data_IF_627349496840
#
_entry.id   IF_627349496840
#
_cell.length_a   1.000
_cell.length_b   1.000
_cell.length_c   1.000
_cell.angle_alpha   90.00
_cell.angle_beta   90.00
_cell.angle_gamma   90.00
#
_symmetry.space_group_name_H-M   'P 1'
#
loop_
_entity.id
_entity.type
_entity.pdbx_description
1 polymer ?
#
# COMPACT_ATOMS: atom_id res chain seq x y z
N UNK A 1 -42.15 37.97 33.34
CA UNK A 1 -41.80 38.06 32.31
C UNK A 1 -40.57 37.90 31.49
N UNK A 2 -39.12 38.34 32.27
CA UNK A 2 -38.35 37.80 31.58
C UNK A 2 -37.58 36.20 32.02
N UNK A 3 -37.83 35.57 33.15
CA UNK A 3 -37.66 34.41 33.83
C UNK A 3 -38.72 33.72 32.79
N UNK A 4 -39.53 33.69 32.37
CA UNK A 4 -40.82 33.19 31.26
C UNK A 4 -40.18 33.26 30.03
N UNK A 5 -39.49 34.13 29.55
CA UNK A 5 -39.17 34.33 28.22
C UNK A 5 -37.69 33.35 28.08
N UNK A 6 -37.11 33.37 28.69
CA UNK A 6 -35.78 32.83 29.50
C UNK A 6 -36.21 30.92 29.31
N UNK A 7 -37.21 30.12 30.06
CA UNK A 7 -37.64 28.97 30.28
C UNK A 7 -37.95 28.74 28.58
N UNK A 8 -38.95 29.85 27.92
CA UNK A 8 -39.29 29.33 26.74
C UNK A 8 -38.45 29.44 25.57
N UNK A 9 -37.27 30.23 25.99
CA UNK A 9 -35.72 30.15 24.81
C UNK A 9 -35.46 28.93 25.02
N UNK A 10 -34.81 28.71 26.22
CA UNK A 10 -34.86 27.11 26.16
C UNK A 10 -35.39 25.90 25.78
N UNK A 11 -36.38 26.09 26.44
CA UNK A 11 -37.38 24.88 25.34
C UNK A 11 -37.70 25.16 23.88
N UNK A 12 -37.36 26.13 23.55
CA UNK A 12 -37.45 26.00 22.07
C UNK A 12 -35.93 25.65 21.00
N UNK A 13 -34.74 26.42 21.74
CA UNK A 13 -33.50 25.57 21.99
C UNK A 13 -33.43 24.37 21.67
N UNK A 14 -33.88 23.83 22.85
CA UNK A 14 -33.15 21.97 23.08
C UNK A 14 -34.05 21.04 22.04
N UNK A 15 -35.39 21.55 21.49
CA UNK A 15 -35.91 21.28 20.14
C UNK A 15 -35.54 21.65 18.76
N UNK A 16 -35.20 22.84 18.74
CA UNK A 16 -34.89 23.10 17.65
C UNK A 16 -33.51 23.47 16.77
N UNK A 17 -32.66 23.33 17.76
CA UNK A 17 -31.20 23.36 18.27
C UNK A 17 -30.45 22.36 16.55
N UNK A 18 -30.37 21.33 16.95
CA UNK A 18 -30.42 20.09 15.65
C UNK A 18 -31.04 19.95 14.83
N UNK A 19 -32.33 20.57 14.65
CA UNK A 19 -33.14 20.58 13.63
C UNK A 19 -32.23 21.50 12.42
N UNK A 20 -32.20 20.79 11.04
CA UNK A 20 -31.91 21.07 9.73
C UNK A 20 -30.37 21.77 10.01
N UNK A 21 -29.53 21.21 10.86
CA UNK A 21 -28.02 21.47 11.20
C UNK A 21 -27.62 20.25 10.62
N UNK A 22 -26.72 20.80 9.49
CA UNK A 22 -25.47 19.60 8.62
C UNK A 22 -24.96 19.81 9.20
N UNK A 23 -23.80 19.25 9.31
CA UNK A 23 -22.16 19.12 10.01
C UNK A 23 -21.52 17.82 9.54
N UNK A 24 -20.24 18.09 8.32
CA UNK A 24 -19.73 17.03 7.75
C UNK A 24 -17.81 17.30 8.19
N UNK A 25 -17.77 16.60 8.31
CA UNK A 25 -16.01 16.47 8.69
C UNK A 25 -15.27 14.63 7.85
N UNK A 26 -14.70 15.29 6.46
CA UNK A 26 -14.13 14.41 5.38
C UNK A 26 -12.62 14.92 5.05
N UNK A 27 -12.14 14.12 4.69
CA UNK A 27 -11.09 14.13 4.33
C UNK A 27 -11.19 14.62 2.72
N UNK A 28 -10.00 15.49 2.44
CA UNK A 28 -10.17 16.20 0.39
C UNK A 28 -9.54 15.01 -0.22
N UNK A 29 -8.81 14.32 0.30
CA UNK A 29 -7.84 13.53 -0.73
C UNK A 29 -8.29 11.54 -0.13
N UNK A 30 -8.49 10.19 -0.46
CA UNK A 30 -8.36 9.50 -0.50
C UNK A 30 -7.22 8.52 0.02
N UNK A 31 -5.89 8.68 -0.93
CA UNK A 31 -5.05 8.43 -0.39
C UNK A 31 -4.09 9.55 -0.57
N UNK A 32 -2.54 9.64 0.23
CA UNK A 32 -1.58 10.06 0.82
C UNK A 32 -0.45 9.40 0.73
N UNK A 33 0.74 9.83 0.88
CA UNK A 33 1.59 9.24 1.34
C UNK A 33 2.19 9.84 2.52
N UNK A 34 3.03 9.03 2.91
CA UNK A 34 3.88 9.23 4.12
C UNK A 34 4.90 10.05 3.85
N UNK A 35 4.70 11.34 5.12
CA UNK A 35 5.33 12.60 4.98
C UNK A 35 4.74 13.35 4.44
N UNK A 36 3.39 13.16 3.68
CA UNK A 36 2.50 14.43 2.79
C UNK A 36 1.59 15.18 4.04
N UNK A 37 1.01 16.33 3.91
CA UNK A 37 0.10 16.81 4.41
C UNK A 37 -1.70 16.49 3.74
N UNK A 38 -2.45 16.07 4.36
CA UNK A 38 -3.86 16.12 4.37
C UNK A 38 -4.97 17.23 4.99
N UNK A 39 -5.49 17.61 3.91
CA UNK A 39 -6.75 18.69 4.53
C UNK A 39 -7.84 17.89 4.98
N UNK A 40 -7.77 18.42 6.25
CA UNK A 40 -9.87 17.63 6.78
C UNK A 40 -10.66 18.83 6.60
N UNK A 41 -11.87 18.79 5.80
CA UNK A 41 -12.54 19.83 5.95
C UNK A 41 -13.67 19.90 6.26
N UNK A 42 -14.21 20.53 7.06
CA UNK A 42 -15.13 20.88 8.12
C UNK A 42 -16.09 21.54 7.32
N UNK A 43 -17.58 21.19 7.34
CA UNK A 43 -18.52 21.71 7.05
C UNK A 43 -19.93 22.02 7.19
N UNK A 44 -19.93 22.94 8.10
CA UNK A 44 -21.69 23.54 8.96
C UNK A 44 -22.70 24.29 8.25
N UNK A 45 -23.57 23.69 8.01
CA UNK A 45 -24.47 24.35 7.29
C UNK A 45 -26.13 24.70 8.44
N UNK A 46 -26.42 25.60 8.31
CA UNK A 46 -27.60 26.03 9.33
C UNK A 46 -28.84 26.65 8.55
N UNK A 47 -29.21 25.56 8.41
CA UNK A 47 -31.38 25.81 7.45
C UNK A 47 -32.07 26.13 7.76
N UNK A 48 -32.06 26.37 9.25
CA UNK A 48 -33.29 27.56 9.88
C UNK A 48 -32.92 28.47 10.36
N UNK A 49 -34.14 29.58 10.89
CA UNK A 49 -34.03 30.75 11.57
C UNK A 49 -33.80 30.94 12.48
N UNK A 50 -33.51 29.35 13.28
CA UNK A 50 -32.89 29.72 14.81
C UNK A 50 -31.32 30.21 14.75
N UNK A 51 -30.63 31.06 14.64
CA UNK A 51 -29.15 31.28 14.91
C UNK A 51 -28.38 30.44 15.91
N UNK A 52 -27.12 29.88 15.80
CA UNK A 52 -26.67 29.27 17.12
C UNK A 52 -25.51 29.78 17.19
N UNK A 53 -25.57 30.23 18.38
CA UNK A 53 -24.82 31.29 19.02
C UNK A 53 -23.04 30.86 19.11
N UNK A 54 -23.41 29.94 19.75
CA UNK A 54 -21.94 28.93 20.26
C UNK A 54 -22.15 26.94 19.03
N UNK A 55 -21.10 26.64 18.88
CA UNK A 55 -21.32 25.63 18.27
C UNK A 55 -19.81 25.56 18.04
N UNK A 56 -19.68 24.05 18.24
CA UNK A 56 -18.24 23.30 18.65
C UNK A 56 -18.12 21.84 18.08
N UNK A 57 -17.57 21.46 17.30
CA UNK A 57 -17.07 20.17 16.49
C UNK A 57 -15.71 19.92 16.83
N UNK A 58 -15.54 18.63 17.34
CA UNK A 58 -14.75 17.44 18.04
C UNK A 58 -14.50 16.63 17.46
N UNK A 59 -13.56 15.95 17.09
CA UNK A 59 -13.59 14.96 16.62
C UNK A 59 -11.95 14.53 16.59
N UNK A 60 -11.69 13.13 16.66
CA UNK A 60 -10.03 12.27 16.84
C UNK A 60 -10.30 10.89 15.29
N UNK A 61 -8.41 11.91 15.14
CA UNK A 61 -8.15 10.53 14.17
C UNK A 61 -7.88 9.08 15.03
N UNK A 62 -7.90 8.11 14.17
CA UNK A 62 -7.87 6.62 14.73
C UNK A 62 -7.17 6.18 13.54
N UNK A 63 -6.08 5.66 14.22
CA UNK A 63 -5.54 4.51 12.96
C UNK A 63 -5.82 3.28 13.18
N UNK A 64 -6.33 2.77 12.08
CA UNK A 64 -7.01 1.27 12.38
C UNK A 64 -5.71 -0.08 12.39
N UNK A 65 -4.45 0.42 11.89
CA UNK A 65 -3.53 -0.69 11.26
C UNK A 65 -2.56 -1.04 12.65
N UNK A 66 -2.08 0.11 13.16
CA UNK A 66 -1.41 -0.19 14.46
C UNK A 66 -2.03 0.40 16.03
N UNK A 67 -2.07 -0.61 17.30
CA UNK A 67 -2.29 -0.27 18.51
C UNK A 67 -1.45 0.81 18.58
N UNK A 68 -1.92 1.96 19.46
CA UNK A 68 -1.55 2.78 20.04
C UNK A 68 -0.74 2.92 21.13
N UNK A 69 0.79 3.20 20.92
CA UNK A 69 1.52 3.05 21.99
C UNK A 69 0.80 3.58 23.24
N UNK A 70 1.11 2.60 24.29
CA UNK A 70 0.47 3.47 25.81
C UNK A 70 1.44 4.74 26.04
N UNK A 71 0.52 6.09 25.63
CA UNK A 71 1.16 7.24 25.99
C UNK A 71 0.72 8.03 24.65
N UNK A 72 0.68 7.73 23.28
CA UNK A 72 -0.38 8.02 22.12
C UNK A 72 -1.15 8.87 22.00
N UNK A 73 -1.34 10.03 22.10
CA UNK A 73 -2.54 10.82 22.54
C UNK A 73 -3.16 10.81 20.89
N UNK A 74 -4.85 10.40 20.57
CA UNK A 74 -5.24 10.49 18.78
C UNK A 74 -4.58 11.90 19.23
N UNK A 75 -4.91 11.94 17.81
CA UNK A 75 -5.26 13.87 17.70
C UNK A 75 -6.40 14.06 17.25
N UNK A 76 -6.45 14.87 18.01
CA UNK A 76 -8.02 15.54 18.19
C UNK A 76 -7.88 16.50 17.85
N UNK A 77 -9.08 17.68 17.79
CA UNK A 77 -9.27 18.47 17.21
C UNK A 77 -10.57 18.81 17.43
N UNK A 78 -10.67 20.34 17.90
CA UNK A 78 -11.57 20.80 18.03
C UNK A 78 -12.09 22.43 17.88
N UNK A 79 -12.88 22.69 17.39
CA UNK A 79 -13.11 23.95 16.31
C UNK A 79 -14.68 24.76 16.59
N UNK A 80 -14.48 25.64 17.45
CA UNK A 80 -15.63 26.62 17.87
C UNK A 80 -15.84 27.60 17.38
N UNK A 81 -17.37 27.97 17.07
CA UNK A 81 -17.79 29.38 16.37
C UNK A 81 -19.02 29.53 16.36
N UNK A 82 -19.42 30.69 15.69
CA UNK A 82 -21.09 30.67 15.68
C UNK A 82 -21.77 30.39 14.51
N UNK A 83 -22.58 30.17 14.35
CA UNK A 83 -23.72 29.91 12.92
C UNK A 83 -24.89 30.86 12.94
N UNK A 84 -24.87 31.68 12.08
CA UNK A 84 -25.79 32.46 11.83
C UNK A 84 -27.39 31.54 11.34
N UNK A 85 -28.30 32.49 11.26
CA UNK A 85 -29.55 31.88 10.37
C UNK A 85 -28.88 31.82 8.78
N UNK A 86 -29.41 30.44 8.30
CA UNK A 86 -29.17 29.91 6.80
C UNK A 86 -27.96 30.39 6.53
N UNK A 87 -26.99 30.15 7.06
CA UNK A 87 -25.69 30.40 6.92
C UNK A 87 -24.33 29.07 6.64
N UNK A 88 -23.79 28.68 6.23
CA UNK A 88 -22.51 27.91 6.28
C UNK A 88 -21.25 28.25 6.38
N UNK A 89 -20.49 27.93 6.96
CA UNK A 89 -18.89 27.87 7.72
C UNK A 89 -18.16 26.43 6.89
N UNK A 90 -17.06 26.92 6.28
CA UNK A 90 -16.15 25.84 5.70
C UNK A 90 -14.82 26.01 6.64
N UNK A 91 -14.54 25.12 7.23
CA UNK A 91 -13.29 25.07 7.50
C UNK A 91 -12.05 24.30 7.19
N UNK A 92 -10.88 24.64 7.01
CA UNK A 92 -10.04 23.19 6.03
C UNK A 92 -9.28 23.01 7.64
N UNK A 93 -8.44 21.76 8.13
CA UNK A 93 -7.77 21.42 8.88
C UNK A 93 -6.61 20.86 8.15
N UNK A 94 -4.99 21.62 8.28
CA UNK A 94 -3.93 20.52 7.81
C UNK A 94 -3.55 19.75 8.86
N UNK A 95 -3.17 18.62 8.48
CA UNK A 95 -2.39 17.61 9.47
C UNK A 95 -1.60 16.80 8.18
N UNK A 96 -0.33 16.68 9.21
CA UNK A 96 1.01 16.74 8.92
C UNK A 96 1.61 15.47 9.80
N UNK A 97 2.63 14.84 8.78
CA UNK A 97 3.21 13.37 9.93
C UNK A 97 2.83 12.67 9.92
N UNK A 98 1.65 11.86 9.32
CA UNK A 98 0.72 11.08 9.28
C UNK A 98 1.77 9.40 8.77
N UNK A 99 2.25 8.92 9.80
CA UNK A 99 2.83 7.31 9.41
C UNK A 99 1.73 6.92 8.38
N UNK A 100 2.41 5.58 7.68
CA UNK A 100 1.03 4.61 6.91
C UNK A 100 0.76 3.67 8.01
N UNK A 101 -0.67 3.67 7.21
CA UNK A 101 -1.99 3.09 7.63
C UNK A 101 -2.84 3.60 7.11
N UNK A 102 -4.19 3.60 7.61
CA UNK A 102 -5.64 3.77 7.12
C UNK A 102 -5.93 4.44 8.77
N UNK A 103 -6.47 5.76 8.16
CA UNK A 103 -7.31 6.74 9.32
C UNK A 103 -8.70 6.76 9.13
N UNK A 104 -9.19 6.97 10.30
CA UNK A 104 -11.02 7.28 10.55
C UNK A 104 -10.63 8.06 11.21
N UNK A 105 -11.84 9.24 10.65
CA UNK A 105 -12.54 10.27 11.84
C UNK A 105 -13.35 9.65 12.94
N UNK A 106 -13.00 9.68 13.78
CA UNK A 106 -13.77 9.02 15.34
C UNK A 106 -13.89 9.93 16.20
N UNK A 107 -14.50 9.30 17.54
CA UNK A 107 -14.97 9.85 18.38
C UNK A 107 -15.76 11.97 18.29
N UNK A 108 -16.57 11.89 17.28
CA UNK A 108 -16.96 13.58 16.31
C UNK A 108 -18.28 13.35 17.35
N UNK A 109 -18.26 14.77 18.16
CA UNK A 109 -19.65 15.36 18.85
C UNK A 109 -19.36 16.82 18.11
N UNK A 110 -20.97 17.24 18.26
CA UNK A 110 -20.92 18.49 17.84
C UNK A 110 -21.44 18.70 19.58
N UNK A 111 -21.21 20.08 19.81
CA UNK A 111 -21.53 20.36 20.99
C UNK A 111 -22.30 22.47 20.84
N UNK A 112 -23.43 22.50 21.31
CA UNK A 112 -24.27 23.66 20.70
C UNK A 112 -24.74 24.43 22.38
N UNK A 113 -24.66 25.06 22.84
CA UNK A 113 -25.13 25.90 23.88
C UNK A 113 -26.29 26.77 23.58
N UNK A 114 -27.26 27.08 24.87
CA UNK A 114 -28.24 27.84 24.54
C UNK A 114 -27.72 29.57 24.43
N UNK A 115 -28.58 30.32 24.32
CA UNK A 115 -27.90 31.87 24.41
C UNK A 115 -27.34 32.16 25.94
N UNK A 116 -27.74 31.95 26.58
CA UNK A 116 -26.92 31.96 27.67
C UNK A 116 -25.83 31.44 28.26
N UNK A 117 -25.50 30.38 27.10
CA UNK A 117 -24.58 29.12 27.90
C UNK A 117 -24.87 28.34 29.06
N UNK A 118 -26.26 28.58 29.53
CA UNK A 118 -25.97 27.29 30.61
C UNK A 118 -26.22 26.39 30.86
N UNK A 119 -26.11 26.13 29.08
CA UNK A 119 -27.04 24.18 29.16
C UNK A 119 -26.37 23.76 27.69
N UNK A 120 -25.52 22.88 27.81
CA UNK A 120 -24.57 22.43 26.26
C UNK A 120 -25.63 21.06 26.01
N UNK A 121 -25.77 21.59 24.83
CA UNK A 121 -26.14 19.98 24.07
C UNK A 121 -25.53 18.92 23.03
N UNK A 122 -25.15 18.13 23.30
CA UNK A 122 -24.33 17.87 22.55
C UNK A 122 -24.87 16.32 21.80
N UNK A 123 -24.59 15.94 20.35
CA UNK A 123 -25.15 15.15 19.48
C UNK A 123 -23.69 14.43 18.76
N UNK A 124 -23.71 12.97 18.59
CA UNK A 124 -22.54 12.46 17.95
C UNK A 124 -22.66 12.99 16.84
N UNK A 125 -20.96 12.97 15.96
CA UNK A 125 -20.93 13.51 14.94
C UNK A 125 -20.28 11.93 14.35
N UNK A 126 -20.81 11.25 13.07
CA UNK A 126 -19.88 10.15 12.28
C UNK A 126 -19.73 10.98 11.03
N UNK A 127 -18.33 10.27 10.77
CA UNK A 127 -18.24 10.47 9.29
C UNK A 127 -17.82 8.93 8.63
N UNK A 128 -17.95 8.72 7.84
CA UNK A 128 -17.61 7.19 7.17
C UNK A 128 -16.56 7.49 6.01
N UNK A 129 -15.72 8.84 6.27
CA UNK A 129 -14.58 9.22 5.48
C UNK A 129 -12.88 8.60 5.97
N UNK A 130 -12.45 7.94 5.13
CA UNK A 130 -11.03 7.12 5.83
C UNK A 130 -10.46 7.66 4.38
N UNK A 131 -8.89 7.84 5.18
CA UNK A 131 -7.80 8.02 4.31
C UNK A 131 -6.78 7.07 4.41
N UNK A 132 -6.49 6.68 3.15
CA UNK A 132 -5.24 5.34 3.02
C UNK A 132 -3.76 6.53 2.72
N UNK A 133 -2.97 6.02 4.35
CA UNK A 133 -1.83 6.89 3.58
C UNK A 133 -1.12 5.38 3.26
N UNK A 134 -0.35 6.07 2.24
CA UNK A 134 0.58 5.07 1.69
C UNK A 134 2.65 5.08 2.07
N UNK A 135 2.92 3.95 1.67
CA UNK A 135 4.28 3.83 2.36
C UNK A 135 5.34 5.17 2.03
N UNK A 136 6.34 5.44 2.75
CA UNK A 136 7.07 6.15 1.76
C UNK A 136 7.82 5.71 0.74
N UNK A 137 8.06 6.15 -0.31
CA UNK A 137 9.22 5.36 -1.39
C UNK A 137 10.42 5.73 -1.19
N UNK A 138 11.70 5.09 -0.84
CA UNK A 138 12.92 5.40 -0.49
C UNK A 138 13.58 5.38 -1.85
N UNK A 139 14.41 6.99 -2.33
CA UNK A 139 15.07 6.64 -3.61
C UNK A 139 16.28 6.04 -3.59
N UNK A 140 16.85 6.35 -2.42
CA UNK A 140 18.18 5.25 -2.19
C UNK A 140 18.30 4.16 -2.52
N UNK A 141 16.90 3.43 -2.75
CA UNK A 141 16.70 2.00 -2.98
C UNK A 141 17.00 1.58 -4.49
N UNK A 142 16.73 2.71 -5.28
CA UNK A 142 16.60 2.71 -7.11
C UNK A 142 18.21 3.08 -6.88
N UNK A 143 19.25 3.09 -6.25
CA UNK A 143 20.69 3.07 -6.52
C UNK A 143 21.45 2.43 -5.91
N UNK A 144 20.91 1.20 -5.16
CA UNK A 144 21.33 0.05 -4.45
C UNK A 144 21.92 0.02 -5.27
N UNK A 145 23.36 -1.43 -5.11
CA UNK A 145 23.83 -2.03 -6.45
C UNK A 145 23.00 -3.34 -6.45
N UNK A 146 22.47 -4.09 -5.15
CA UNK A 146 21.70 -4.68 -5.30
C UNK A 146 20.35 -4.68 -6.27
N UNK A 147 19.68 -3.84 -6.37
CA UNK A 147 18.71 -3.78 -7.27
C UNK A 147 19.18 -3.33 -8.69
N UNK A 148 20.04 -3.33 -8.84
CA UNK A 148 20.95 -3.20 -10.33
C UNK A 148 21.57 -4.82 -10.20
N UNK A 149 21.82 -5.42 -9.82
CA UNK A 149 21.99 -6.93 -10.24
C UNK A 149 20.75 -7.51 -10.47
N UNK A 150 20.06 -7.87 -9.44
CA UNK A 150 18.39 -7.79 -9.75
C UNK A 150 17.86 -7.88 -10.81
N UNK A 151 17.77 -6.63 -11.25
CA UNK A 151 17.28 -6.02 -12.29
C UNK A 151 18.03 -6.51 -13.68
N UNK A 152 19.32 -6.36 -13.70
CA UNK A 152 20.07 -7.25 -14.67
C UNK A 152 19.60 -8.63 -14.84
N UNK A 153 19.82 -9.51 -13.69
CA UNK A 153 19.40 -10.78 -13.52
C UNK A 153 17.73 -11.26 -14.21
N UNK A 154 16.46 -10.74 -13.91
CA UNK A 154 15.56 -10.51 -14.46
C UNK A 154 15.26 -9.76 -15.91
N UNK A 155 15.60 -8.62 -16.44
CA UNK A 155 15.40 -8.76 -17.52
C UNK A 155 16.55 -9.36 -18.60
N UNK A 156 17.79 -9.85 -18.17
CA UNK A 156 18.28 -10.70 -19.13
C UNK A 156 17.77 -11.85 -18.88
N UNK A 157 17.39 -12.86 -18.26
CA UNK A 157 16.44 -14.04 -18.41
C UNK A 157 15.16 -13.56 -19.01
N UNK A 158 14.09 -12.48 -19.15
CA UNK A 158 13.31 -11.71 -20.25
C UNK A 158 13.88 -11.56 -21.44
N UNK A 159 14.80 -11.69 -21.45
CA UNK A 159 15.89 -11.53 -22.74
C UNK A 159 16.09 -12.48 -23.71
N UNK A 160 16.24 -14.15 -22.86
CA UNK A 160 16.90 -14.64 -23.58
C UNK A 160 15.52 -15.55 -23.61
N UNK A 161 14.29 -15.97 -23.39
CA UNK A 161 12.93 -16.75 -23.86
C UNK A 161 12.54 -16.15 -24.90
N UNK A 162 12.70 -17.11 -26.15
CA UNK A 162 12.07 -16.61 -27.33
C UNK A 162 10.45 -17.11 -27.31
N UNK A 163 9.43 -16.81 -27.27
CA UNK A 163 8.43 -17.22 -27.41
C UNK A 163 8.45 -18.42 -29.70
N UNK A 164 8.37 -20.05 -29.04
CA UNK A 164 8.21 -20.59 -30.06
C UNK A 164 6.98 -19.88 -31.10
N UNK A 165 6.26 -19.69 -30.70
CA UNK A 165 4.80 -19.33 -30.94
C UNK A 165 4.11 -18.19 -31.66
N UNK A 166 5.47 -17.28 -31.13
CA UNK A 166 4.79 -15.97 -31.55
C UNK A 166 5.98 -15.73 -32.76
N UNK A 167 6.08 -15.09 -33.97
CA UNK A 167 7.02 -14.49 -35.05
C UNK A 167 6.39 -13.40 -34.87
N UNK A 168 7.81 -12.46 -34.66
CA UNK A 168 7.80 -11.27 -34.89
C UNK A 168 7.98 -11.05 -36.97
N UNK A 169 9.06 -12.22 -37.43
CA UNK A 169 9.17 -11.75 -38.50
C UNK A 169 10.03 -12.70 -39.28
N UNK A 170 10.32 -12.87 -40.13
CA UNK A 170 11.30 -13.77 -41.24
C UNK A 170 12.71 -12.84 -41.85
N UNK A 171 14.24 -13.60 -40.95
CA UNK A 171 15.57 -12.75 -41.80
C UNK A 171 16.02 -13.82 -42.74
N UNK A 172 16.91 -13.36 -43.00
CA UNK A 172 18.02 -13.97 -43.72
C UNK A 172 18.70 -15.35 -42.71
N UNK A 173 18.86 -16.32 -43.28
CA UNK A 173 19.76 -17.25 -42.31
C UNK A 173 21.42 -17.13 -42.49
N UNK A 174 22.10 -17.05 -40.74
CA UNK A 174 23.44 -16.82 -40.67
C UNK A 174 23.97 -18.06 -40.31
N UNK A 175 25.62 -17.90 -40.62
CA UNK A 175 25.74 -19.57 -40.18
C UNK A 175 25.88 -19.84 -38.49
N UNK A 176 25.76 -18.92 -37.95
CA UNK A 176 25.33 -19.10 -36.80
C UNK A 176 24.18 -19.34 -35.93
N UNK A 177 23.13 -19.75 -37.04
CA UNK A 177 21.85 -19.67 -36.35
C UNK A 177 21.26 -21.21 -36.67
N UNK A 178 20.72 -21.84 -35.41
CA UNK A 178 20.10 -23.13 -35.48
C UNK A 178 19.67 -23.27 -36.58
N UNK A 179 19.54 -24.47 -37.02
CA UNK A 179 18.60 -24.98 -37.77
C UNK A 179 17.51 -25.57 -37.52
N UNK A 180 17.19 -25.40 -36.36
CA UNK A 180 15.87 -25.92 -35.90
C UNK A 180 15.16 -24.35 -35.95
N UNK A 181 15.69 -22.91 -36.25
CA UNK A 181 14.71 -22.07 -36.07
C UNK A 181 14.43 -21.66 -37.77
N UNK A 182 14.85 -22.37 -38.61
CA UNK A 182 14.69 -22.68 -40.57
C UNK A 182 13.21 -22.64 -40.52
N UNK A 183 12.97 -21.25 -41.53
CA UNK A 183 11.67 -21.33 -42.16
C UNK A 183 11.47 -22.18 -43.31
N UNK A 184 11.18 -23.01 -43.61
CA UNK A 184 11.35 -24.10 -44.32
C UNK A 184 10.75 -23.43 -45.50
N UNK A 185 9.32 -23.58 -45.47
CA UNK A 185 8.74 -22.55 -45.86
C UNK A 185 8.71 -21.31 -46.83
N UNK A 186 8.72 -20.51 -46.16
CA UNK A 186 9.70 -19.20 -46.17
C UNK A 186 10.85 -19.35 -46.92
N UNK A 187 11.88 -20.47 -47.09
CA UNK A 187 13.03 -20.77 -47.76
C UNK A 187 12.80 -21.66 -49.21
N UNK A 188 11.67 -22.08 -49.13
CA UNK A 188 11.29 -22.67 -50.44
C UNK A 188 10.68 -21.56 -51.37
N UNK A 189 10.07 -20.20 -51.06
CA UNK A 189 9.48 -19.37 -51.54
C UNK A 189 10.21 -18.65 -52.24
N UNK A 190 11.71 -18.60 -51.60
CA UNK A 190 12.27 -16.90 -51.58
C UNK A 190 13.87 -18.09 -52.05
N UNK A 191 14.12 -19.42 -52.23
CA UNK A 191 15.33 -19.68 -53.01
C UNK A 191 16.67 -20.15 -52.15
N UNK A 192 16.06 -19.13 -50.92
CA UNK A 192 17.17 -19.17 -49.72
C UNK A 192 17.14 -19.14 -48.03
N UNK A 193 17.79 -19.51 -47.46
CA UNK A 193 17.29 -20.11 -46.40
C UNK A 193 16.92 -18.77 -45.26
N UNK A 194 15.73 -18.97 -44.64
CA UNK A 194 15.33 -18.09 -43.59
C UNK A 194 14.96 -18.41 -42.70
N UNK A 195 14.95 -17.83 -41.45
CA UNK A 195 15.10 -18.07 -40.25
C UNK A 195 13.84 -17.37 -39.56
N UNK A 196 12.73 -17.89 -38.55
CA UNK A 196 11.93 -16.94 -38.08
C UNK A 196 12.94 -15.94 -37.10
N UNK A 197 12.10 -15.12 -36.99
CA UNK A 197 12.19 -14.01 -35.48
C UNK A 197 11.50 -14.22 -34.89
N UNK A 198 11.45 -14.66 -33.91
CA UNK A 198 10.47 -14.88 -32.50
C UNK A 198 10.38 -13.90 -31.60
N UNK A 199 9.40 -13.65 -30.97
CA UNK A 199 9.45 -12.46 -30.27
C UNK A 199 9.62 -12.46 -28.72
N UNK A 200 9.79 -11.69 -28.30
CA UNK A 200 10.54 -12.25 -26.87
C UNK A 200 8.81 -12.50 -25.26
N UNK A 201 8.59 -13.60 -25.24
CA UNK A 201 8.06 -13.60 -23.87
C UNK A 201 8.06 -12.65 -22.77
N UNK A 202 7.14 -12.23 -22.29
CA UNK A 202 7.33 -11.28 -21.06
C UNK A 202 6.73 -12.00 -19.72
N UNK A 203 6.91 -13.05 -20.61
CA UNK A 203 5.86 -13.77 -19.07
C UNK A 203 6.32 -14.06 -17.64
N UNK A 204 7.56 -13.36 -17.10
CA UNK A 204 8.09 -13.40 -15.85
C UNK A 204 7.59 -12.90 -15.12
N UNK A 205 6.56 -13.41 -14.30
CA UNK A 205 6.55 -12.64 -13.06
C UNK A 205 7.15 -12.44 -11.88
N UNK A 206 7.13 -11.41 -11.32
CA UNK A 206 7.70 -11.54 -9.33
C UNK A 206 6.97 -11.71 -8.80
N UNK A 207 6.84 -12.65 -7.79
CA UNK A 207 6.52 -12.75 -6.85
C UNK A 207 7.12 -12.32 -5.31
N UNK A 208 6.37 -10.81 -4.98
CA UNK A 208 7.34 -10.21 -3.44
C UNK A 208 6.76 -10.94 -2.36
N UNK A 209 7.40 -11.76 -1.53
CA UNK A 209 6.82 -12.14 0.02
C UNK A 209 8.20 -11.06 0.60
N UNK A 210 6.64 -10.84 1.23
CA UNK A 210 7.14 -10.12 2.71
C UNK A 210 7.04 -10.57 4.00
N UNK A 211 7.78 -10.72 4.85
CA UNK A 211 8.29 -11.82 6.06
C UNK A 211 7.98 -11.00 7.14
N UNK A 212 7.14 -10.46 7.95
CA UNK A 212 7.11 -9.81 8.88
C UNK A 212 7.03 -10.34 10.52
N UNK A 213 7.57 -11.63 10.72
CA UNK A 213 7.86 -12.46 11.75
C UNK A 213 8.49 -12.09 12.72
N UNK A 214 9.70 -11.50 12.18
CA UNK A 214 11.57 -10.94 13.11
C UNK A 214 11.47 -9.94 12.80
N UNK A 215 11.93 -8.85 13.83
CA UNK A 215 12.27 -7.47 13.76
C UNK A 215 11.52 -6.38 14.68
N UNK A 216 11.94 -5.74 14.79
CA UNK A 216 11.09 -4.66 15.68
C UNK A 216 9.87 -3.63 14.56
N UNK A 217 9.58 -2.79 15.59
CA UNK A 217 8.15 -2.07 14.15
C UNK A 217 8.73 -1.52 13.45
N UNK A 218 9.76 -0.49 14.06
CA UNK A 218 10.60 -0.01 13.05
C UNK A 218 11.09 -0.45 11.81
N UNK A 219 11.50 -1.77 12.25
CA UNK A 219 12.18 -2.75 11.28
C UNK A 219 11.64 -2.85 9.93
N UNK A 220 10.18 -3.28 10.67
CA UNK A 220 9.52 -3.67 9.60
C UNK A 220 8.80 -3.05 9.00
N UNK A 221 8.44 -1.57 9.74
CA UNK A 221 7.91 -0.58 8.73
C UNK A 221 8.78 -0.10 7.63
N UNK A 222 10.25 0.38 8.09
CA UNK A 222 11.02 0.45 6.81
C UNK A 222 11.18 -0.48 5.66
N UNK A 223 11.28 -2.21 6.09
CA UNK A 223 10.79 -3.28 5.32
C UNK A 223 9.84 -2.76 4.25
N UNK A 224 8.67 -2.36 4.65
CA UNK A 224 7.73 -2.19 3.86
C UNK A 224 7.60 -1.19 3.14
N UNK A 225 8.52 -0.08 3.58
CA UNK A 225 9.09 1.09 2.96
C UNK A 225 9.65 0.51 1.65
N UNK A 226 10.55 -0.92 1.76
CA UNK A 226 11.08 -0.82 0.45
C UNK A 226 10.58 -1.80 -0.18
N UNK A 227 9.39 -2.49 0.62
CA UNK A 227 9.16 -3.22 -0.83
C UNK A 227 8.24 -2.48 -1.50
N UNK A 228 7.27 -1.42 -1.21
CA UNK A 228 6.71 -0.15 -2.27
C UNK A 228 7.75 0.15 -2.71
N UNK A 229 8.64 0.75 -2.40
CA UNK A 229 9.56 1.11 -3.21
C UNK A 229 9.83 0.31 -4.14
N UNK A 230 10.42 -1.28 -4.05
CA UNK A 230 10.72 -1.92 -5.52
C UNK A 230 9.68 -2.41 -6.33
N UNK A 231 8.30 -2.52 -5.72
CA UNK A 231 7.10 -2.40 -6.37
C UNK A 231 6.59 -1.66 -7.54
N UNK A 232 7.32 -0.55 -7.39
CA UNK A 232 6.69 0.23 -7.85
C UNK A 232 8.01 0.57 -9.07
N UNK A 233 9.25 0.51 -8.56
CA UNK A 233 9.97 0.21 -9.75
C UNK A 233 9.93 -0.45 -10.59
N UNK A 234 9.80 -1.70 -10.14
CA UNK A 234 9.29 -3.10 -11.22
C UNK A 234 8.16 -2.57 -12.43
N UNK A 235 7.46 -2.25 -11.54
CA UNK A 235 5.62 -2.14 -12.22
C UNK A 235 5.83 -0.82 -13.24
N UNK A 236 6.94 0.09 -12.85
CA UNK A 236 7.53 1.45 -13.95
C UNK A 236 7.90 0.38 -15.19
N UNK A 237 8.60 -0.64 -15.16
CA UNK A 237 9.71 -0.86 -16.22
C UNK A 237 8.70 -2.45 -17.02
N UNK A 238 7.52 -2.18 -16.54
CA UNK A 238 6.64 -3.19 -17.21
C UNK A 238 6.34 -4.56 -16.99
N UNK A 239 7.16 -4.76 -15.34
CA UNK A 239 7.28 -6.34 -14.98
C UNK A 239 5.80 -6.50 -14.11
N UNK A 240 5.29 -7.76 -14.58
CA UNK A 240 4.26 -8.50 -13.50
C UNK A 240 4.40 -8.53 -12.33
N UNK A 241 3.80 -8.06 -11.26
CA UNK A 241 3.85 -8.39 -9.97
C UNK A 241 2.57 -8.87 -8.89
N UNK A 242 3.03 -10.13 -8.19
CA UNK A 242 2.34 -10.07 -7.04
C UNK A 242 2.64 -10.00 -6.11
N UNK A 243 1.98 -9.79 -4.50
CA UNK A 243 2.36 -9.46 -3.59
C UNK A 243 1.98 -10.53 -2.20
N UNK A 244 2.87 -11.41 -1.58
CA UNK A 244 2.03 -11.82 -0.83
C UNK A 244 2.74 -12.05 0.73
N UNK A 245 2.37 -11.86 1.90
CA UNK A 245 2.72 -11.10 3.54
C UNK A 245 1.86 -12.30 4.78
N UNK A 246 2.51 -12.60 5.47
CA UNK A 246 2.65 -12.95 6.92
C UNK A 246 1.60 -11.64 7.45
N UNK A 247 2.09 -10.78 7.28
CA UNK A 247 0.97 -9.76 7.95
C UNK A 247 -0.29 -9.86 7.64
N UNK A 248 -0.61 -9.41 8.41
CA UNK A 248 -2.51 -9.51 8.68
C UNK A 248 -3.37 -8.40 7.80
N UNK A 249 -3.97 -8.22 7.24
CA UNK A 249 -5.06 -7.05 6.88
C UNK A 249 -5.72 -6.51 8.00
N UNK A 250 -6.16 -5.39 8.06
CA UNK A 250 -6.83 -5.01 9.57
C UNK A 250 -8.12 -5.38 9.66
N UNK A 251 -9.01 -5.74 8.77
CA UNK A 251 -9.97 -5.60 8.58
C UNK A 251 -10.66 -6.66 8.88
N UNK A 252 -10.29 -8.03 8.07
CA UNK A 252 -10.63 -9.25 8.05
C UNK A 252 -9.53 -10.08 8.73
N UNK A 253 -8.41 -9.69 9.24
CA UNK A 253 -7.45 -10.42 10.04
C UNK A 253 -6.90 -11.52 9.28
N UNK A 254 -7.52 -11.61 7.49
CA UNK A 254 -6.63 -12.39 6.69
C UNK A 254 -5.11 -12.00 5.99
N UNK A 255 -4.04 -12.99 5.96
CA UNK A 255 -2.93 -12.36 5.56
C UNK A 255 -3.25 -12.17 3.91
N UNK A 256 -2.07 -10.87 3.57
CA UNK A 256 -1.87 -9.53 2.72
C UNK A 256 -1.66 -10.16 1.63
N UNK A 257 -2.98 -10.63 0.75
CA UNK A 257 -2.05 -11.02 -0.84
C UNK A 257 -2.82 -10.12 -1.63
N UNK A 258 -2.43 -9.84 -2.73
CA UNK A 258 -1.78 -9.25 -4.32
C UNK A 258 -1.75 -9.85 -4.93
N UNK A 259 -3.19 -10.30 -5.78
CA UNK A 259 -2.74 -11.37 -7.03
C UNK A 259 -2.16 -10.53 -7.98
N UNK A 260 -1.36 -10.97 -9.35
CA UNK A 260 -0.68 -10.91 -10.25
C UNK A 260 -1.24 -9.77 -11.44
N UNK A 261 -0.59 -8.95 -11.41
CA UNK A 261 -0.95 -7.44 -11.88
C UNK A 261 -0.03 -6.68 -12.62
N UNK A 262 -0.19 -5.59 -13.61
CA UNK A 262 1.13 -4.77 -14.10
C UNK A 262 0.24 -3.78 -14.30
N UNK A 263 1.18 -2.62 -14.72
CA UNK A 263 0.98 -0.92 -15.10
C UNK A 263 0.57 -0.59 -13.46
N UNK A 264 0.55 0.96 -14.04
CA UNK A 264 0.15 2.35 -12.60
C UNK A 264 -1.06 1.80 -11.51
N UNK A 265 -1.71 1.27 -11.92
CA UNK A 265 -2.77 0.93 -11.52
C UNK A 265 -3.04 -0.13 -10.56
N UNK A 266 -2.05 -0.88 -10.64
CA UNK A 266 -1.56 -1.85 -10.06
C UNK A 266 -0.69 -1.88 -8.97
N UNK A 267 0.23 -0.29 -8.59
CA UNK A 267 1.15 0.26 -8.16
C UNK A 267 0.00 0.53 -6.87
N UNK A 268 -0.91 1.19 -7.04
CA UNK A 268 -1.51 1.91 -5.84
C UNK A 268 -2.48 0.24 -5.33
N UNK A 269 -2.66 -0.88 -5.85
CA UNK A 269 -3.14 -1.70 -5.09
C UNK A 269 -2.60 -2.56 -4.11
N UNK A 270 -1.24 -2.54 -4.65
CA UNK A 270 0.06 -3.20 -3.84
C UNK A 270 -0.06 -1.96 -2.89
N UNK A 271 0.01 -0.83 -2.99
CA UNK A 271 0.44 0.23 -1.77
C UNK A 271 -0.84 0.57 -0.71
N UNK A 272 -2.24 0.48 -1.16
CA UNK A 272 -3.34 -0.12 -0.51
C UNK A 272 -3.01 -1.06 0.73
N UNK A 273 -2.52 -2.44 -0.39
CA UNK A 273 -2.34 -3.46 0.38
C UNK A 273 -1.34 -3.18 1.78
N UNK A 274 -0.53 -2.80 1.18
CA UNK A 274 0.58 -2.24 2.33
C UNK A 274 0.15 -1.63 3.46
N UNK A 275 -0.74 -0.64 3.25
CA UNK A 275 -0.90 0.54 4.00
C UNK A 275 -2.27 -0.05 5.05
N UNK A 276 -2.86 -1.46 4.74
CA UNK A 276 -3.14 -2.32 5.00
C UNK A 276 -3.04 -3.24 6.36
N UNK A 277 -1.70 -3.63 6.03
CA UNK A 277 -0.89 -4.57 6.91
C UNK A 277 -0.69 -4.03 8.39
N UNK A 278 -0.98 -4.67 9.17
CA UNK A 278 -0.86 -5.00 10.76
C UNK A 278 0.63 -5.29 10.76
N UNK A 279 1.80 -4.26 12.01
CA UNK A 279 2.68 -5.00 11.72
C UNK A 279 2.92 -5.90 12.88
N UNK A 280 2.43 -5.42 14.52
CA UNK A 280 1.95 -6.52 15.21
C UNK A 280 1.32 -7.81 15.07
N UNK A 281 0.75 -8.19 13.92
CA UNK A 281 -0.43 -9.27 14.45
C UNK A 281 0.46 -10.49 13.51
N UNK A 282 1.82 -10.94 13.23
CA UNK A 282 2.35 -11.93 12.79
C UNK A 282 2.42 -13.36 13.53
N UNK A 283 1.27 -13.98 13.36
CA UNK A 283 1.25 -15.03 14.14
C UNK A 283 1.69 -16.68 13.51
N UNK A 284 2.67 -16.36 12.30
CA UNK A 284 2.94 -17.51 11.89
C UNK A 284 4.77 -17.45 11.81
N UNK A 285 5.05 -18.41 12.30
CA UNK A 285 6.69 -18.54 11.66
C UNK A 285 7.14 -18.45 10.55
N UNK A 286 7.93 -18.26 10.35
CA UNK A 286 8.99 -17.50 8.62
C UNK A 286 8.84 -18.92 8.25
N UNK A 287 9.53 -20.31 8.88
CA UNK A 287 9.82 -21.41 7.91
C UNK A 287 7.79 -21.51 7.75
N UNK A 288 6.96 -21.72 8.53
CA UNK A 288 5.49 -22.20 7.89
C UNK A 288 5.18 -21.36 6.94
N UNK A 289 5.43 -20.49 6.79
CA UNK A 289 4.55 -19.03 5.81
C UNK A 289 5.87 -18.88 4.71
N UNK A 290 6.81 -19.49 4.76
CA UNK A 290 7.45 -19.87 3.35
C UNK A 290 7.39 -20.98 2.82
N UNK A 291 7.58 -22.50 3.59
CA UNK A 291 7.20 -23.95 2.84
C UNK A 291 5.59 -24.02 2.40
N UNK A 292 4.65 -23.07 2.81
CA UNK A 292 3.31 -22.72 2.31
C UNK A 292 3.59 -22.27 0.94
N UNK A 293 4.38 -21.31 0.95
CA UNK A 293 4.37 -20.57 -0.72
C UNK A 293 5.09 -21.47 -1.63
N UNK A 294 5.88 -22.60 -1.17
CA UNK A 294 7.11 -22.78 -2.02
C UNK A 294 6.62 -24.15 -2.52
N UNK A 295 5.10 -24.90 -1.81
CA UNK A 295 4.81 -25.67 -2.04
C UNK A 295 3.83 -25.52 -2.90
N UNK A 296 3.46 -24.50 -3.34
CA UNK A 296 2.22 -24.24 -4.16
C UNK A 296 3.34 -24.04 -5.67
N UNK A 297 3.12 -24.68 -6.82
CA UNK A 297 3.88 -24.56 -7.68
C UNK A 297 4.17 -22.75 -8.36
N UNK A 298 5.73 -22.47 -7.77
CA UNK A 298 6.10 -21.22 -7.99
C UNK A 298 6.26 -21.20 -9.66
N UNK A 299 4.92 -20.03 -10.39
CA UNK A 299 5.35 -20.07 -11.51
C UNK A 299 5.93 -18.67 -12.21
N UNK A 300 6.51 -17.95 -10.83
CA UNK A 300 6.92 -16.66 -11.02
C UNK A 300 8.14 -16.31 -10.24
N UNK A 301 9.63 -15.27 -10.35
CA UNK A 301 10.17 -15.49 -9.68
C UNK A 301 9.99 -14.66 -8.35
N UNK A 302 10.37 -15.41 -7.29
CA UNK A 302 10.44 -15.29 -5.63
C UNK A 302 11.36 -14.06 -5.35
N UNK A 303 11.03 -12.97 -4.59
CA UNK A 303 11.72 -12.33 -4.07
C UNK A 303 11.26 -12.23 -2.38
N UNK A 304 12.18 -12.57 -1.50
CA UNK A 304 11.50 -12.48 -0.43
C UNK A 304 12.49 -10.83 0.54
N UNK A 305 11.79 -10.95 1.01
CA UNK A 305 11.98 -8.94 2.12
C UNK A 305 11.81 -9.85 3.92
N UNK A 306 12.60 -10.33 4.43
CA UNK A 306 12.90 -10.46 5.76
C UNK A 306 13.53 -9.31 6.47
N UNK A 307 13.53 -9.22 7.64
CA UNK A 307 14.40 -8.17 8.70
C UNK A 307 15.58 -9.28 8.72
N UNK A 308 15.26 -10.61 9.28
CA UNK A 308 16.39 -11.81 9.28
C UNK A 308 15.73 -12.77 8.97
N UNK A 309 16.76 -14.00 8.30
CA UNK A 309 16.81 -15.04 8.22
C UNK A 309 17.45 -16.36 8.87
N UNK A 310 16.79 -17.44 9.53
CA UNK A 310 17.78 -18.05 10.40
C UNK A 310 18.30 -19.03 9.19
N UNK A 311 19.55 -19.70 9.72
CA UNK A 311 20.33 -20.85 8.52
C UNK A 311 19.49 -21.71 7.87
N UNK A 312 18.85 -22.55 9.46
CA UNK A 312 17.40 -23.34 9.17
C UNK A 312 16.71 -23.30 8.16
N UNK A 313 16.41 -21.72 8.07
CA UNK A 313 15.25 -21.56 7.18
C UNK A 313 15.95 -21.05 5.80
N UNK A 314 17.22 -20.42 5.91
CA UNK A 314 17.75 -20.31 4.75
C UNK A 314 17.83 -21.62 3.81
N UNK A 315 18.39 -22.34 4.57
CA UNK A 315 18.53 -24.01 3.56
C UNK A 315 17.68 -24.36 2.61
N UNK A 316 16.33 -24.51 3.37
CA UNK A 316 15.02 -24.78 2.79
C UNK A 316 14.88 -23.67 1.76
N UNK A 317 14.74 -22.43 1.66
CA UNK A 317 14.53 -21.30 0.59
C UNK A 317 15.84 -21.52 -0.02
N UNK A 318 17.09 -21.94 0.29
CA UNK A 318 18.04 -21.82 -0.80
C UNK A 318 17.85 -23.25 -1.30
N UNK A 319 17.36 -24.08 -1.03
CA UNK A 319 17.32 -25.39 -1.87
C UNK A 319 16.21 -25.26 -2.83
N UNK A 320 15.18 -24.60 -2.68
CA UNK A 320 14.47 -24.29 -3.58
C UNK A 320 14.66 -23.34 -4.70
N UNK A 321 15.66 -21.89 -4.06
CA UNK A 321 15.95 -21.45 -5.32
C UNK A 321 16.58 -21.55 -5.94
N UNK A 322 17.73 -22.34 -5.95
CA UNK A 322 17.95 -23.42 -7.12
C UNK A 322 17.82 -24.28 -7.66
N UNK A 323 16.12 -24.83 -7.57
CA UNK A 323 15.77 -24.75 -8.78
C UNK A 323 15.08 -23.50 -9.95
N UNK A 324 14.59 -22.63 -9.17
CA UNK A 324 13.73 -21.85 -9.73
C UNK A 324 14.34 -20.24 -9.85
N UNK A 325 15.80 -20.37 -9.65
CA UNK A 325 16.68 -18.56 -9.95
C UNK A 325 16.27 -17.69 -8.83
N UNK A 326 15.41 -17.59 -7.37
CA UNK A 326 15.31 -17.05 -7.06
C UNK A 326 16.08 -15.85 -6.32
N UNK A 327 16.30 -14.76 -5.62
CA UNK A 327 16.63 -13.97 -5.50
C UNK A 327 16.15 -13.44 -4.15
N UNK A 328 16.77 -13.20 -3.11
CA UNK A 328 16.86 -12.48 -1.92
C UNK A 328 17.48 -11.40 -1.47
N UNK A 329 16.20 -10.36 -1.05
CA UNK A 329 16.31 -8.74 -0.67
C UNK A 329 16.37 -9.18 1.06
N UNK A 330 17.42 -9.31 1.40
CA UNK A 330 17.74 -9.43 3.23
C UNK A 330 17.74 -8.06 3.81
N UNK A 331 16.95 -7.05 4.25
CA UNK A 331 16.85 -5.70 5.42
C UNK A 331 17.39 -6.05 6.41
N UNK A 332 18.57 -5.78 7.16
CA UNK A 332 19.11 -6.49 8.40
C UNK A 332 20.06 -5.11 9.17
N UNK A 333 19.37 -4.90 10.48
CA UNK A 333 20.24 -3.81 11.08
C UNK A 333 21.94 -3.15 10.49
N UNK A 334 22.43 -3.63 10.06
CA UNK A 334 23.91 -3.26 8.73
C UNK A 334 23.88 -3.03 7.57
N UNK A 335 22.29 -3.07 7.43
CA UNK A 335 22.05 -1.95 5.80
C UNK A 335 21.71 -2.94 4.72
N UNK A 336 21.45 -2.81 3.82
CA UNK A 336 20.77 -3.85 2.79
C UNK A 336 22.03 -4.82 2.75
N UNK A 337 21.29 -5.92 2.75
CA UNK A 337 22.30 -7.27 1.70
C UNK A 337 21.38 -8.01 1.16
N UNK A 338 21.95 -8.07 0.01
CA UNK A 338 21.34 -9.01 -1.01
C UNK A 338 22.10 -10.18 -1.18
N UNK A 339 21.92 -11.26 -1.32
CA UNK A 339 21.85 -12.54 -1.60
C UNK A 339 21.68 -13.02 -3.36
N UNK A 340 22.49 -12.71 -4.28
CA UNK A 340 22.06 -13.43 -5.90
C UNK A 340 22.55 -14.40 -5.02
N UNK A 341 21.92 -15.85 -5.40
CA UNK A 341 22.15 -16.93 -5.92
C UNK A 341 22.86 -16.99 -7.17
N UNK A 342 24.53 -17.11 -7.34
CA UNK A 342 24.65 -17.65 -9.45
C UNK A 342 24.64 -19.10 -8.81
N UNK A 343 24.21 -19.67 -10.16
CA UNK A 343 24.74 -20.86 -10.00
C UNK A 343 26.43 -20.97 -10.13
N UNK A 344 26.90 -21.87 -8.96
CA UNK A 344 28.12 -22.05 -9.01
C UNK A 344 28.18 -22.88 -10.94
N UNK A 345 28.92 -22.02 -11.61
CA UNK A 345 29.64 -23.09 -12.68
C UNK A 345 29.96 -24.65 -11.91
N UNK A 346 29.67 -25.61 -11.87
CA UNK A 346 30.49 -26.88 -11.80
C UNK A 346 31.73 -26.73 -12.81
N UNK A 347 32.63 -26.37 -12.35
CA UNK A 347 33.81 -26.50 -12.75
C UNK A 347 33.81 -27.90 -13.60
N UNK A 348 34.04 -28.44 -14.05
CA UNK A 348 34.41 -29.84 -15.09
C UNK A 348 35.46 -29.54 -14.73
N UNK A 349 36.43 -30.59 -14.04
CA UNK A 349 37.47 -31.00 -14.41
C UNK A 349 37.64 -31.81 -15.25
#
# INVERSE_FOLDING_TARGET
VLILLFFIERAIYKKLWRKALNVSVVFSEKTIREGEGVKVMEKSENRKRLPLSFVSIEWSLERLCNQYKEGDKPFAVSSSFSLPSFSSVKRNKTINGLKRGIYTINNGKITSSDLFSLENYIYPLYSGSRLFVFPERKEAFSSSYAYRGFLGTVLSRKMNQEDPFEIKGIRPYFPTDSMRVVNWKASAKTGSLKVNQYEWTTDESVMVILDLSKGEEEEKETLIKYVSSFCSLMLKRGVSLSLVSNGRHYEDGNRVKVDEGSGIGHIDSIDRALSAVKVFSSQDSSSRFLNEILHNELKCVPVLFAVSVEEEESEDFFSLSKKEGAIFLLYGREGERVFVLEEEDEKRD
#
